data_IF_759125345882
#
_entry.id   IF_759125345882
#
_cell.length_a   1.000
_cell.length_b   1.000
_cell.length_c   1.000
_cell.angle_alpha   90.00
_cell.angle_beta   90.00
_cell.angle_gamma   90.00
#
_symmetry.space_group_name_H-M   'P 1'
#
loop_
_entity.id
_entity.type
_entity.pdbx_description
1 polymer ?
#
# COMPACT_ATOMS: atom_id res chain seq x y z
N UNK A 1 8.56 -11.51 -13.39
CA UNK A 1 7.93 -10.63 -12.45
C UNK A 1 7.61 -10.66 -11.19
N UNK A 2 8.21 -10.87 -9.86
CA UNK A 2 7.65 -11.42 -8.82
C UNK A 2 6.27 -11.24 -8.79
N UNK A 3 5.19 -12.33 -8.55
CA UNK A 3 4.09 -11.97 -8.01
C UNK A 3 3.73 -10.97 -6.68
N UNK A 4 2.89 -10.24 -6.92
CA UNK A 4 2.67 -9.45 -5.97
C UNK A 4 2.12 -9.68 -5.23
N UNK A 5 2.24 -10.14 -3.76
CA UNK A 5 1.79 -10.54 -2.34
C UNK A 5 0.81 -10.21 -1.51
N UNK A 6 -0.03 -10.48 -0.92
CA UNK A 6 -1.38 -9.95 -0.35
C UNK A 6 -0.70 -8.79 0.40
N UNK A 7 0.08 -8.68 1.28
CA UNK A 7 0.80 -7.54 2.32
C UNK A 7 1.09 -6.47 1.54
N UNK A 8 1.72 -6.73 -0.26
CA UNK A 8 2.11 -5.53 -0.98
C UNK A 8 0.82 -4.29 -1.26
N UNK A 9 -0.38 -5.48 -1.52
CA UNK A 9 -2.04 -4.60 -1.53
C UNK A 9 -1.82 -3.65 -0.32
N UNK A 10 -1.62 -4.50 0.80
CA UNK A 10 -2.44 -3.80 1.79
C UNK A 10 -1.11 -2.73 1.77
N UNK A 11 -0.49 -2.57 1.59
CA UNK A 11 1.15 -1.88 1.96
C UNK A 11 0.86 -0.34 1.37
N UNK A 12 0.73 -0.72 -0.27
CA UNK A 12 -0.12 0.27 -1.06
C UNK A 12 -1.60 0.94 -0.84
N UNK A 13 -2.25 0.42 -0.16
CA UNK A 13 -3.19 0.94 0.09
C UNK A 13 -3.24 1.83 1.11
N UNK A 14 -2.19 1.47 2.23
CA UNK A 14 -1.95 2.37 3.41
C UNK A 14 -1.31 3.51 2.80
N UNK A 15 -0.27 3.70 1.62
CA UNK A 15 0.15 4.40 1.47
C UNK A 15 -0.38 5.16 -0.20
N UNK A 16 -1.42 4.42 -0.25
CA UNK A 16 -2.28 5.58 -1.34
C UNK A 16 -3.00 6.44 -0.39
N UNK A 17 -3.67 5.66 0.76
CA UNK A 17 -4.53 6.82 1.40
C UNK A 17 -4.28 8.10 1.76
N UNK A 18 -2.88 8.17 2.21
CA UNK A 18 -1.88 9.07 2.84
C UNK A 18 -1.57 10.14 1.78
N UNK A 19 -1.42 11.95 1.60
CA UNK A 19 -1.20 12.54 1.23
C UNK A 19 0.04 13.19 1.08
N UNK A 20 1.22 12.60 2.57
CA UNK A 20 2.48 12.96 2.60
C UNK A 20 3.29 11.49 2.67
N UNK A 21 4.67 11.39 2.53
CA UNK A 21 5.54 10.44 2.74
C UNK A 21 4.91 10.19 4.17
N UNK A 22 5.19 8.79 4.30
CA UNK A 22 5.57 8.02 5.75
C UNK A 22 6.43 7.67 6.39
N UNK A 23 7.00 8.10 7.65
CA UNK A 23 8.09 6.69 7.81
C UNK A 23 7.48 5.77 8.53
N UNK A 24 8.59 4.48 9.02
CA UNK A 24 8.08 3.43 9.37
C UNK A 24 6.86 3.24 10.36
N UNK A 25 7.03 3.80 11.40
CA UNK A 25 6.40 4.17 12.66
C UNK A 25 4.89 4.70 11.96
N UNK A 26 4.77 5.12 11.46
CA UNK A 26 3.31 6.26 10.88
C UNK A 26 2.87 4.88 9.98
N UNK A 27 3.39 4.38 9.08
CA UNK A 27 2.92 3.51 8.13
C UNK A 27 2.52 2.05 9.01
N UNK A 28 3.48 1.66 10.21
CA UNK A 28 3.02 0.80 10.71
C UNK A 28 1.63 1.17 11.99
N UNK A 29 1.12 2.34 12.02
CA UNK A 29 0.17 3.23 12.87
C UNK A 29 -0.91 3.25 11.98
N UNK A 30 -1.21 3.40 10.72
CA UNK A 30 -1.97 3.94 9.56
C UNK A 30 -2.53 2.39 9.12
N UNK A 31 -1.31 1.52 9.32
CA UNK A 31 -2.00 -0.18 9.21
C UNK A 31 -2.37 -0.46 9.84
N UNK A 32 -2.33 -0.40 11.08
CA UNK A 32 -2.96 -0.96 12.56
C UNK A 32 -4.01 -0.49 12.84
N UNK A 33 -4.62 1.14 12.29
CA UNK A 33 -5.45 1.89 12.36
C UNK A 33 -6.68 1.47 11.45
N UNK A 34 -6.34 0.77 10.14
CA UNK A 34 -7.23 0.26 9.08
C UNK A 34 -7.56 -1.26 9.33
N UNK A 35 -6.58 -1.81 9.43
CA UNK A 35 -7.09 -3.86 9.50
C UNK A 35 -6.10 -4.72 10.49
N UNK A 36 -5.58 -3.75 12.16
CA UNK A 36 -4.61 -4.51 12.76
C UNK A 36 -3.36 -4.93 11.85
N UNK A 37 -2.82 -4.54 10.91
CA UNK A 37 -2.12 -4.91 10.21
C UNK A 37 -0.61 -4.31 10.41
N UNK A 38 0.24 -4.60 11.42
CA UNK A 38 1.56 -4.76 11.56
C UNK A 38 2.45 -5.22 10.55
N UNK A 39 3.32 -4.28 9.66
CA UNK A 39 3.93 -5.01 9.19
C UNK A 39 5.03 -5.57 9.63
N UNK A 40 5.96 -6.98 9.42
CA UNK A 40 7.62 -6.84 9.14
C UNK A 40 8.34 -6.34 8.31
N UNK A 41 9.78 -5.78 8.77
CA UNK A 41 10.48 -5.56 7.87
C UNK A 41 10.54 -6.10 6.35
N UNK A 42 10.63 -7.56 6.03
CA UNK A 42 10.30 -8.00 5.13
C UNK A 42 9.29 -7.44 4.37
N UNK A 43 8.25 -7.66 4.97
CA UNK A 43 6.86 -7.01 4.15
C UNK A 43 7.29 -5.57 3.67
N UNK A 44 7.39 -5.00 4.18
CA UNK A 44 7.82 -3.43 4.18
C UNK A 44 8.94 -3.09 3.04
N UNK A 45 9.99 -4.28 3.41
CA UNK A 45 11.28 -3.71 2.04
C UNK A 45 10.80 -4.43 1.17
N UNK A 46 10.48 -5.96 1.35
CA UNK A 46 10.22 -6.71 0.13
C UNK A 46 9.01 -5.81 -0.63
N UNK A 47 7.56 -5.64 0.23
CA UNK A 47 7.20 -4.70 -0.78
C UNK A 47 7.20 -3.40 -1.25
N UNK A 48 7.90 -2.87 -0.63
CA UNK A 48 7.87 -1.02 -1.21
C UNK A 48 9.24 -2.13 -2.55
N UNK A 49 9.70 -2.79 -2.65
CA UNK A 49 10.56 -2.81 -3.95
C UNK A 49 10.09 -3.43 -4.62
N UNK A 50 8.93 -4.46 -4.25
CA UNK A 50 8.02 -4.79 -5.32
C UNK A 50 6.72 -3.25 -6.29
N UNK A 51 6.57 -3.16 -5.32
CA UNK A 51 5.66 -1.47 -6.04
C UNK A 51 6.81 -0.65 -6.17
N UNK A 52 7.86 -0.44 -5.94
CA UNK A 52 8.61 0.14 -6.79
C UNK A 52 8.46 0.26 -8.19
N UNK A 53 9.54 -1.08 -7.96
CA UNK A 53 9.64 -1.75 -9.56
C UNK A 53 8.32 -1.24 -10.67
N UNK A 54 7.26 -1.54 -9.93
CA UNK A 54 5.69 -1.68 -10.61
C UNK A 54 5.17 0.41 -11.10
N UNK A 55 6.41 0.70 -10.19
CA UNK A 55 6.07 2.29 -10.36
C UNK A 55 4.70 2.46 -9.50
N UNK A 56 4.28 2.06 -8.76
CA UNK A 56 3.50 2.10 -7.39
C UNK A 56 3.54 3.26 -6.39
N UNK A 57 4.59 2.73 -5.90
CA UNK A 57 5.43 3.41 -4.76
C UNK A 57 6.59 4.17 -4.62
N UNK A 58 7.46 4.42 -4.08
CA UNK A 58 8.75 5.26 -3.80
C UNK A 58 9.36 5.08 -2.52
N UNK A 59 10.65 5.06 -2.57
CA UNK A 59 11.12 5.23 -1.21
C UNK A 59 12.29 6.09 -1.66
N UNK A 60 12.19 7.03 -0.89
CA UNK A 60 13.37 8.13 -0.55
C UNK A 60 14.07 8.18 1.18
N UNK A 61 15.12 7.31 1.24
CA UNK A 61 15.68 7.42 2.30
C UNK A 61 14.74 6.69 3.30
N UNK A 62 13.90 7.31 4.52
CA UNK A 62 13.71 6.58 5.28
C UNK A 62 11.78 6.82 4.69
N UNK A 63 11.50 7.74 3.72
CA UNK A 63 10.68 7.91 3.77
C UNK A 63 9.61 7.34 2.78
N UNK A 64 8.48 6.80 2.78
CA UNK A 64 7.22 5.58 1.73
C UNK A 64 6.72 6.56 1.56
N UNK A 65 6.13 6.44 -0.35
CA UNK A 65 5.47 6.94 -0.33
C UNK A 65 4.55 6.52 -1.61
N UNK A 66 3.06 6.49 -1.55
CA UNK A 66 2.65 6.08 -3.33
C UNK A 66 2.96 7.14 -4.37
N UNK A 67 3.19 6.62 -5.32
CA UNK A 67 3.05 7.32 -6.88
C UNK A 67 2.20 8.30 -7.16
N UNK A 68 2.10 8.85 -8.37
CA UNK A 68 0.75 9.47 -8.52
C UNK A 68 -0.30 8.04 -8.81
N UNK A 69 0.92 7.18 -10.32
CA UNK A 69 -0.01 6.08 -10.75
C UNK A 69 -0.88 5.16 -9.38
N UNK A 70 0.28 5.09 -8.12
CA UNK A 70 -0.23 4.02 -6.89
C UNK A 70 -1.62 4.74 -6.24
N UNK A 71 -1.32 6.22 -5.90
CA UNK A 71 -2.77 6.57 -5.58
C UNK A 71 -4.19 6.43 -6.57
N UNK A 72 -3.65 6.34 -7.76
CA UNK A 72 -5.01 6.56 -8.70
C UNK A 72 -5.32 5.48 -8.82
N UNK A 73 -4.60 4.74 -8.83
CA UNK A 73 -4.95 2.55 -8.41
C UNK A 73 -5.76 2.62 -7.24
N UNK A 74 -4.95 2.97 -6.12
CA UNK A 74 -5.85 3.07 -4.69
C UNK A 74 -7.38 3.53 -5.23
N UNK A 75 -7.61 4.77 -5.34
CA UNK A 75 -8.43 5.70 -5.85
C UNK A 75 -9.96 5.01 -6.73
N UNK A 76 -9.41 4.41 -7.97
CA UNK A 76 -10.03 4.05 -8.62
C UNK A 76 -10.52 2.38 -8.16
N UNK A 77 -9.97 1.82 -7.15
CA UNK A 77 -10.99 0.59 -6.36
C UNK A 77 -11.23 0.82 -5.30
N UNK A 78 -10.90 2.17 -4.64
CA UNK A 78 -12.02 2.38 -3.29
C UNK A 78 -12.88 2.97 -3.34
N UNK A 79 -13.59 2.45 -2.97
CA UNK A 79 -15.13 3.02 -3.06
C UNK A 79 -15.87 3.34 -1.48
N UNK A 80 -16.06 4.74 -1.62
CA UNK A 80 -16.52 6.25 -0.50
C UNK A 80 -17.74 5.13 0.16
N UNK A 81 -18.46 4.38 -0.13
CA UNK A 81 -19.78 3.57 0.13
C UNK A 81 -19.45 2.03 0.96
N UNK A 82 -17.99 1.74 1.22
CA UNK A 82 -17.28 0.55 1.27
C UNK A 82 -16.80 0.70 2.99
N UNK A 83 -16.96 -0.23 3.34
CA UNK A 83 -16.09 -0.15 4.72
C UNK A 83 -14.32 0.08 4.75
N UNK A 84 -12.95 0.25 5.46
CA UNK A 84 -12.13 0.40 5.12
C UNK A 84 -11.21 -0.99 4.20
N UNK A 85 -12.07 -1.93 5.35
CA UNK A 85 -11.57 -3.54 4.79
C UNK A 85 -11.72 -3.65 3.55
N UNK A 86 -13.31 -3.82 3.58
CA UNK A 86 -13.82 -4.32 1.96
C UNK A 86 -12.99 -3.36 0.61
N UNK A 87 -12.95 -2.12 0.60
CA UNK A 87 -11.64 -0.70 0.01
C UNK A 87 -10.61 -1.55 -0.29
N UNK A 88 -9.94 -1.63 0.92
CA UNK A 88 -8.21 -2.26 1.25
C UNK A 88 -8.46 -3.66 0.43
N UNK A 89 -9.37 -4.70 0.55
CA UNK A 89 -9.29 -6.02 -0.45
C UNK A 89 -9.93 -5.62 -1.81
N UNK A 90 -10.39 -5.22 -1.89
CA UNK A 90 -10.28 -4.33 -3.63
C UNK A 90 -9.25 -3.83 -4.25
N UNK A 91 -8.36 -3.48 -3.22
CA UNK A 91 -7.12 -3.05 -3.83
C UNK A 91 -6.42 -4.15 -3.65
N UNK A 92 -6.50 -5.07 -3.24
CA UNK A 92 -5.37 -6.33 -2.76
C UNK A 92 -5.95 -7.26 -3.91
N UNK A 93 -6.96 -7.60 -4.41
CA UNK A 93 -7.46 -8.51 -5.14
C UNK A 93 -7.29 -8.21 -6.96
N UNK A 94 -7.27 -6.33 -7.24
CA UNK A 94 -6.80 -5.97 -8.08
C UNK A 94 -5.01 -5.96 -8.66
N UNK A 95 -4.02 -5.46 -7.22
CA UNK A 95 -3.31 -5.46 -7.23
C UNK A 95 -2.46 -7.25 -7.84
N UNK A 96 -2.90 -7.67 -6.68
CA UNK A 96 -2.36 -9.47 -7.67
C UNK A 96 -3.13 -10.06 -8.49
N UNK A 97 -3.79 -9.03 -9.86
CA UNK A 97 -4.00 -9.44 -10.88
C UNK A 97 -3.20 -8.91 -11.96
N UNK A 98 -2.48 -7.77 -11.84
CA UNK A 98 -1.39 -7.34 -12.41
C UNK A 98 0.02 -8.11 -12.62
#
# INVERSE_FOLDING_TARGET
>A
MERFQWSDGWLLAVLGSARVPMVRERLNSVGDAFNHAIFTDLEVIGGMHRLEIAGFARMEGELFAATEAGRSFVETHWRNSAGHIDNMMRVIDALCKE
#
